data_IF_285261661860
#
_entry.id   IF_285261661860
#
_cell.length_a   1.000
_cell.length_b   1.000
_cell.length_c   1.000
_cell.angle_alpha   90.00
_cell.angle_beta   90.00
_cell.angle_gamma   90.00
#
_symmetry.space_group_name_H-M   'P 1'
#
loop_
_entity.id
_entity.type
_entity.pdbx_description
1 polymer ?
#
# COMPACT_ATOMS: atom_id res chain seq x y z
N UNK A 1 30.76 28.76 39.59
CA UNK A 1 30.67 29.58 39.93
C UNK A 1 29.02 29.77 39.40
N UNK A 2 28.39 29.50 39.57
CA UNK A 2 27.21 30.20 40.07
C UNK A 2 26.49 30.92 38.97
N UNK A 3 24.96 30.49 38.78
CA UNK A 3 23.77 30.63 39.75
C UNK A 3 23.05 31.82 39.08
N UNK A 4 22.18 32.13 38.39
CA UNK A 4 20.68 32.60 39.23
C UNK A 4 19.73 32.21 38.02
N UNK A 5 19.13 31.54 38.57
CA UNK A 5 17.58 32.38 39.18
C UNK A 5 16.88 32.87 38.61
N UNK A 6 15.56 33.31 38.42
CA UNK A 6 14.24 32.83 38.84
C UNK A 6 13.09 33.10 38.55
N UNK A 7 11.68 32.83 38.84
CA UNK A 7 10.69 33.16 38.56
C UNK A 7 9.71 33.01 37.55
N UNK A 8 8.52 32.45 37.46
CA UNK A 8 7.53 31.82 38.69
C UNK A 8 6.43 33.67 38.30
N UNK A 9 5.20 32.91 37.58
CA UNK A 9 3.98 33.23 38.68
C UNK A 9 3.27 32.22 38.02
N UNK A 10 2.47 31.46 38.67
CA UNK A 10 1.22 30.84 39.10
C UNK A 10 -0.08 31.85 39.75
N UNK A 11 -1.35 31.72 39.00
CA UNK A 11 -2.48 32.48 39.58
C UNK A 11 -3.53 31.51 39.07
N UNK A 12 -4.00 30.72 39.23
CA UNK A 12 -5.23 30.04 40.87
C UNK A 12 -6.92 30.73 40.54
N UNK A 13 -7.74 30.04 40.75
CA UNK A 13 -8.93 29.56 41.25
C UNK A 13 -10.44 30.86 41.07
N UNK A 14 -11.37 30.32 40.68
CA UNK A 14 -12.57 29.56 41.20
C UNK A 14 -13.66 29.56 41.45
N UNK A 15 -14.50 29.05 41.00
CA UNK A 15 -16.33 28.71 41.65
C UNK A 15 -17.56 29.37 40.53
N UNK A 16 -17.99 27.87 40.26
CA UNK A 16 -19.58 28.14 40.37
C UNK A 16 -20.60 29.54 41.03
N UNK A 17 -22.05 29.05 40.19
CA UNK A 17 -23.62 29.61 40.68
C UNK A 17 -24.20 29.87 39.23
N UNK A 18 -25.58 29.29 39.22
CA UNK A 18 -26.66 30.26 38.73
C UNK A 18 -27.19 30.57 39.77
N UNK A 19 -29.12 30.75 38.82
CA UNK A 19 -29.39 30.21 37.81
C UNK A 19 -30.79 31.97 37.81
N UNK A 20 -31.46 31.51 36.42
CA UNK A 20 -33.03 31.41 36.44
C UNK A 20 -33.91 31.93 35.16
N UNK A 21 -34.47 30.69 34.68
CA UNK A 21 -35.79 30.73 34.11
C UNK A 21 -35.98 32.31 32.82
N UNK A 22 -36.63 31.93 31.93
CA UNK A 22 -38.25 31.98 31.62
C UNK A 22 -38.37 30.97 30.03
N UNK A 23 -38.91 30.46 29.66
CA UNK A 23 -39.82 30.24 28.69
C UNK A 23 -39.95 28.98 27.97
N UNK A 24 -41.85 29.06 28.34
CA UNK A 24 -42.22 27.57 27.88
C UNK A 24 -43.05 28.35 26.22
N UNK A 25 -43.18 27.43 25.61
CA UNK A 25 -44.08 27.07 24.55
C UNK A 25 -43.82 26.03 23.29
N UNK A 26 -43.48 24.66 23.34
CA UNK A 26 -44.12 24.26 22.21
C UNK A 26 -44.21 24.60 20.39
N UNK A 27 -43.51 23.73 19.47
CA UNK A 27 -43.94 22.92 18.65
C UNK A 27 -42.89 22.36 17.54
N UNK A 28 -43.14 21.25 17.17
CA UNK A 28 -43.60 20.70 15.82
C UNK A 28 -41.81 20.26 15.47
N UNK A 29 -41.82 18.71 15.39
CA UNK A 29 -41.35 18.11 14.38
C UNK A 29 -40.26 18.25 13.67
N UNK A 30 -38.67 17.54 14.17
CA UNK A 30 -38.04 17.44 12.97
C UNK A 30 -37.28 16.36 13.34
N UNK A 31 -37.38 15.57 12.38
CA UNK A 31 -36.57 13.97 12.21
C UNK A 31 -35.23 13.73 13.00
N UNK A 32 -34.50 12.56 13.48
CA UNK A 32 -33.43 12.72 13.59
C UNK A 32 -32.71 12.41 12.39
N UNK A 33 -32.19 13.91 11.91
CA UNK A 33 -31.50 13.80 10.77
C UNK A 33 -30.45 12.65 11.27
N UNK A 34 -30.21 11.43 10.57
CA UNK A 34 -29.36 10.42 10.64
C UNK A 34 -28.07 11.51 9.86
N UNK A 35 -26.86 11.61 11.05
CA UNK A 35 -25.67 11.91 10.60
C UNK A 35 -25.45 10.58 9.78
N UNK A 36 -25.20 10.52 8.37
CA UNK A 36 -24.37 9.90 7.96
C UNK A 36 -22.90 9.96 8.63
N UNK A 37 -22.60 8.73 9.77
CA UNK A 37 -21.40 8.64 10.27
C UNK A 37 -20.28 8.46 9.34
N UNK A 38 -19.17 9.18 9.22
CA UNK A 38 -18.59 9.31 7.90
C UNK A 38 -18.01 7.94 7.87
N UNK A 39 -18.63 7.50 6.54
CA UNK A 39 -18.73 5.81 5.96
C UNK A 39 -17.29 5.66 6.08
N UNK A 40 -17.56 4.81 7.08
CA UNK A 40 -16.19 4.14 7.29
C UNK A 40 -15.63 3.75 5.84
N UNK A 41 -14.12 5.00 6.08
CA UNK A 41 -13.30 4.76 4.80
C UNK A 41 -12.59 3.05 5.12
N UNK A 42 -13.48 2.32 4.33
CA UNK A 42 -12.90 0.99 4.00
C UNK A 42 -11.30 1.37 3.28
N UNK A 43 -10.19 1.00 4.17
CA UNK A 43 -9.23 1.01 3.40
C UNK A 43 -9.05 0.09 2.15
N UNK A 44 -8.62 0.43 1.17
CA UNK A 44 -8.98 0.31 -0.36
C UNK A 44 -7.80 -1.51 -0.09
N UNK A 45 -8.79 -2.16 0.09
CA UNK A 45 -8.61 -3.62 -0.01
C UNK A 45 -7.09 -3.59 -0.98
N UNK A 46 -6.09 -4.38 0.08
CA UNK A 46 -4.54 -4.19 -0.47
C UNK A 46 -4.43 -4.74 -2.01
N UNK A 47 -4.85 -4.26 -3.30
CA UNK A 47 -5.32 -5.30 -4.32
C UNK A 47 -4.32 -6.15 -5.00
N UNK A 48 -3.80 -7.28 -5.27
CA UNK A 48 -2.42 -7.48 -5.85
C UNK A 48 -2.79 -7.48 -6.97
N UNK A 49 -1.03 -6.94 -7.65
CA UNK A 49 -1.02 -6.44 -8.49
C UNK A 49 -1.70 -7.20 -10.21
N UNK A 50 -2.04 -6.51 -10.80
CA UNK A 50 -2.59 -7.41 -12.09
C UNK A 50 -2.22 -6.97 -13.14
N UNK A 51 -1.54 -8.13 -14.27
CA UNK A 51 -1.18 -7.82 -16.08
C UNK A 51 -1.73 -8.94 -16.60
N UNK A 52 -2.05 -8.00 -18.19
CA UNK A 52 -2.33 -8.96 -19.17
C UNK A 52 -1.29 -9.82 -19.84
N UNK A 53 -1.63 -11.23 -20.07
CA UNK A 53 -1.02 -11.75 -20.89
C UNK A 53 -1.91 -12.33 -22.23
N UNK A 54 -1.31 -12.35 -23.31
CA UNK A 54 -1.75 -13.14 -24.48
C UNK A 54 -1.17 -14.52 -24.50
N UNK A 55 -2.05 -15.94 -24.40
CA UNK A 55 -1.96 -16.84 -24.07
C UNK A 55 -2.04 -18.11 -25.25
N UNK A 56 -1.83 -19.04 -25.56
CA UNK A 56 -2.51 -20.03 -26.03
C UNK A 56 -4.09 -20.52 -25.88
N UNK A 57 -4.69 -20.49 -26.80
CA UNK A 57 -6.08 -21.55 -26.52
C UNK A 57 -5.89 -22.66 -26.16
N UNK A 58 -6.72 -23.41 -25.40
CA UNK A 58 -6.60 -25.09 -25.18
C UNK A 58 -6.67 -25.86 -26.62
N UNK A 59 -7.70 -25.09 -27.37
CA UNK A 59 -7.75 -25.87 -28.58
C UNK A 59 -6.56 -25.33 -29.90
N UNK A 60 -5.87 -24.82 -29.54
CA UNK A 60 -4.42 -24.63 -30.68
C UNK A 60 -4.71 -23.69 -31.75
N UNK A 61 -6.03 -23.19 -31.79
CA UNK A 61 -6.59 -22.86 -32.78
C UNK A 61 -6.39 -20.91 -32.72
N UNK A 62 -5.82 -20.74 -31.51
CA UNK A 62 -5.17 -18.92 -31.52
C UNK A 62 -5.18 -18.70 -30.26
N UNK A 63 -4.76 -16.99 -29.72
CA UNK A 63 -4.54 -16.78 -28.72
C UNK A 63 -5.66 -15.74 -28.16
N UNK A 64 -5.37 -16.10 -26.99
CA UNK A 64 -6.74 -14.82 -26.09
C UNK A 64 -5.80 -13.97 -25.01
N UNK A 65 -6.21 -12.90 -24.94
CA UNK A 65 -5.69 -12.20 -23.51
C UNK A 65 -6.20 -12.98 -22.26
N UNK A 66 -5.70 -12.88 -21.40
CA UNK A 66 -5.97 -13.14 -19.96
C UNK A 66 -4.78 -12.50 -19.15
N UNK A 67 -5.62 -11.67 -17.90
CA UNK A 67 -5.25 -11.11 -16.68
C UNK A 67 -4.55 -12.12 -15.85
N UNK A 68 -3.51 -12.13 -15.62
CA UNK A 68 -2.65 -12.76 -14.39
C UNK A 68 -2.60 -11.88 -13.08
N UNK A 69 -2.31 -12.52 -12.15
CA UNK A 69 -2.15 -11.61 -10.65
C UNK A 69 -0.51 -11.66 -10.11
N UNK A 70 0.26 -11.12 -9.62
CA UNK A 70 1.26 -11.12 -9.08
C UNK A 70 1.40 -10.86 -7.57
N UNK A 71 1.67 -11.66 -6.26
CA UNK A 71 1.61 -11.32 -5.00
C UNK A 71 2.11 -10.08 -4.61
N UNK A 72 1.76 -9.33 -3.60
CA UNK A 72 2.31 -7.80 -2.69
C UNK A 72 3.62 -8.46 -2.41
N UNK A 73 4.84 -7.47 -2.72
CA UNK A 73 6.34 -7.40 -2.00
C UNK A 73 5.76 -7.81 -0.90
N UNK A 74 6.11 -9.18 -0.13
CA UNK A 74 5.90 -9.23 1.51
C UNK A 74 7.42 -9.33 1.80
N UNK A 75 7.33 -8.56 3.48
CA UNK A 75 8.77 -8.31 3.92
C UNK A 75 9.61 -9.94 4.49
N UNK A 76 8.25 -10.66 4.42
CA UNK A 76 8.99 -12.23 4.90
C UNK A 76 9.71 -12.68 3.88
N UNK A 77 8.90 -12.28 2.65
CA UNK A 77 9.79 -12.76 1.17
C UNK A 77 10.57 -11.88 0.80
N UNK A 78 11.14 -11.15 0.73
CA UNK A 78 12.60 -10.10 1.05
C UNK A 78 13.44 -10.88 1.78
N UNK A 79 13.47 -11.55 3.16
CA UNK A 79 14.10 -12.25 3.49
C UNK A 79 14.87 -13.47 2.67
N UNK A 80 14.03 -14.07 1.83
CA UNK A 80 14.45 -15.34 1.30
C UNK A 80 14.81 -15.16 0.12
N UNK A 81 15.16 -13.77 -0.27
CA UNK A 81 15.72 -12.98 -1.67
C UNK A 81 17.77 -13.32 -1.20
N UNK A 82 18.06 -14.02 -2.34
CA UNK A 82 19.45 -14.44 -1.64
C UNK A 82 20.09 -13.34 -1.88
N UNK A 83 21.05 -13.02 -0.54
CA UNK A 83 21.72 -11.85 -0.43
C UNK A 83 22.85 -11.22 -1.43
N UNK A 84 22.68 -12.06 -2.23
CA UNK A 84 24.17 -11.27 -3.50
C UNK A 84 23.05 -10.67 -4.17
N UNK A 85 22.31 -10.63 -4.44
CA UNK A 85 20.98 -9.76 -5.55
C UNK A 85 21.12 -8.79 -5.09
N UNK A 86 20.97 -8.43 -4.28
CA UNK A 86 20.62 -7.06 -2.95
C UNK A 86 22.21 -6.74 -2.95
N UNK A 87 22.91 -7.32 -2.59
CA UNK A 87 24.50 -6.59 -2.92
C UNK A 87 25.00 -6.33 -4.06
N UNK A 88 24.84 -6.73 -5.00
CA UNK A 88 25.12 -6.37 -6.78
C UNK A 88 23.95 -5.50 -6.76
N UNK A 89 22.76 -5.26 -6.73
CA UNK A 89 22.14 -4.17 -6.83
C UNK A 89 22.41 -2.76 -6.19
N UNK A 90 22.88 -2.80 -4.73
CA UNK A 90 23.57 -2.05 -4.16
C UNK A 90 24.55 -1.09 -4.56
N UNK A 91 25.61 -2.17 -4.80
CA UNK A 91 27.21 -1.48 -5.19
C UNK A 91 27.14 -1.30 -6.81
N UNK A 92 25.88 -1.77 -7.78
CA UNK A 92 25.83 -1.47 -9.20
C UNK A 92 24.44 -0.89 -9.03
N UNK A 93 24.13 0.91 -8.95
CA UNK A 93 22.55 1.10 -8.82
C UNK A 93 22.35 1.47 -10.10
N UNK A 94 23.40 1.54 -11.11
CA UNK A 94 22.89 2.12 -12.35
C UNK A 94 23.14 0.55 -13.64
N UNK A 95 23.23 -0.27 -12.73
CA UNK A 95 23.24 -1.43 -13.43
C UNK A 95 21.78 -1.87 -13.65
N UNK A 96 21.13 -2.17 -14.49
CA UNK A 96 19.75 -2.21 -15.13
C UNK A 96 19.71 -3.96 -14.42
N UNK A 97 20.23 -4.74 -15.54
CA UNK A 97 20.45 -6.09 -14.88
C UNK A 97 20.51 -6.91 -13.68
N UNK A 98 21.47 -6.01 -12.71
CA UNK A 98 21.02 -5.66 -11.11
C UNK A 98 20.33 -5.49 -10.41
N UNK A 99 19.59 -4.29 -10.74
CA UNK A 99 18.51 -4.39 -10.56
C UNK A 99 17.11 -5.23 -10.62
N UNK A 100 16.80 -5.65 -12.24
CA UNK A 100 16.32 -6.33 -12.65
C UNK A 100 16.39 -7.55 -12.11
N UNK A 101 17.40 -8.20 -11.82
CA UNK A 101 17.67 -9.80 -11.51
C UNK A 101 17.11 -9.76 -10.00
N UNK A 102 17.22 -8.58 -9.18
CA UNK A 102 16.87 -8.97 -7.83
C UNK A 102 15.13 -8.54 -7.66
N UNK A 103 14.77 -7.83 -8.68
CA UNK A 103 13.41 -7.59 -9.21
C UNK A 103 12.67 -9.02 -9.48
N UNK A 104 13.38 -9.49 -10.03
CA UNK A 104 13.04 -11.53 -10.37
C UNK A 104 13.26 -12.72 -9.07
N UNK A 105 14.14 -11.90 -8.47
CA UNK A 105 14.40 -13.13 -7.26
C UNK A 105 13.16 -12.91 -5.97
N UNK A 106 13.42 -11.39 -6.02
CA UNK A 106 12.02 -10.94 -4.72
C UNK A 106 10.63 -11.39 -5.60
N UNK A 107 9.96 -11.45 -6.60
CA UNK A 107 9.14 -12.12 -7.48
C UNK A 107 8.97 -13.74 -6.97
N UNK A 108 10.02 -14.24 -7.51
CA UNK A 108 10.27 -15.69 -7.07
C UNK A 108 10.12 -16.14 -5.53
N UNK A 109 10.72 -15.13 -5.02
CA UNK A 109 10.68 -15.26 -2.99
C UNK A 109 8.88 -15.09 -2.48
N UNK A 110 8.22 -14.37 -3.01
CA UNK A 110 7.18 -13.58 -3.10
C UNK A 110 6.05 -15.23 -3.29
N UNK A 111 6.68 -16.34 -3.89
CA UNK A 111 5.49 -17.59 -4.31
C UNK A 111 4.80 -17.09 -5.19
N UNK A 112 4.63 -16.80 -6.27
CA UNK A 112 3.76 -15.82 -7.49
C UNK A 112 3.15 -17.66 -8.11
N UNK A 113 1.92 -17.50 -8.28
CA UNK A 113 1.04 -18.50 -9.19
C UNK A 113 2.06 -19.05 -10.31
N UNK A 114 2.45 -20.16 -10.21
CA UNK A 114 2.80 -20.79 -11.64
C UNK A 114 2.58 -20.30 -12.96
N UNK A 115 1.06 -20.12 -13.23
CA UNK A 115 0.59 -19.91 -14.28
C UNK A 115 0.69 -18.60 -14.59
N UNK A 116 0.77 -17.45 -13.42
CA UNK A 116 1.40 -16.55 -14.09
C UNK A 116 2.73 -16.06 -13.79
N UNK A 117 3.43 -16.63 -12.95
CA UNK A 117 5.05 -16.66 -13.68
C UNK A 117 5.48 -17.33 -15.35
N UNK A 118 4.70 -18.30 -15.36
CA UNK A 118 4.80 -18.49 -16.98
C UNK A 118 4.33 -18.00 -17.75
N UNK A 119 3.32 -16.98 -17.73
CA UNK A 119 2.51 -16.04 -18.54
C UNK A 119 3.42 -14.74 -18.52
N UNK A 120 3.79 -14.19 -17.34
CA UNK A 120 4.83 -13.66 -17.55
C UNK A 120 6.42 -13.76 -17.84
N UNK A 121 6.98 -15.22 -18.08
CA UNK A 121 8.08 -15.32 -18.78
C UNK A 121 7.87 -15.27 -20.47
N UNK A 122 6.56 -15.68 -20.60
CA UNK A 122 6.37 -15.74 -22.37
C UNK A 122 6.30 -14.49 -23.01
N UNK A 123 6.01 -13.17 -21.95
CA UNK A 123 6.32 -12.24 -22.63
C UNK A 123 7.55 -11.89 -23.23
N UNK A 124 7.03 -10.72 -23.94
CA UNK A 124 8.50 -10.08 -24.69
C UNK A 124 9.22 -9.12 -23.61
N UNK A 125 10.63 -9.35 -23.48
CA UNK A 125 11.70 -8.89 -22.88
C UNK A 125 11.40 -7.38 -22.01
N UNK A 126 10.49 -6.80 -22.86
CA UNK A 126 10.53 -5.21 -22.76
C UNK A 126 9.25 -4.98 -21.64
N UNK A 127 8.10 -5.94 -22.07
CA UNK A 127 7.15 -5.87 -21.50
C UNK A 127 7.34 -6.96 -19.98
N UNK A 128 7.51 -7.64 -19.96
CA UNK A 128 8.06 -8.40 -18.71
C UNK A 128 9.04 -7.68 -18.08
N UNK A 129 10.14 -6.94 -18.79
CA UNK A 129 10.81 -5.78 -17.51
C UNK A 129 9.59 -4.71 -17.22
N UNK A 130 8.85 -4.74 -17.86
CA UNK A 130 7.61 -3.19 -17.89
C UNK A 130 6.86 -3.18 -16.95
N UNK A 131 6.27 -4.59 -16.74
CA UNK A 131 5.68 -5.92 -15.82
C UNK A 131 6.06 -5.73 -14.23
N UNK A 132 7.31 -6.25 -14.49
CA UNK A 132 8.19 -6.62 -12.82
C UNK A 132 8.28 -4.82 -12.52
N UNK A 133 8.89 -4.26 -13.01
CA UNK A 133 8.68 -2.67 -12.83
C UNK A 133 7.91 -2.25 -12.60
N UNK A 134 6.65 -1.86 -13.20
CA UNK A 134 5.69 -1.40 -12.52
C UNK A 134 5.12 -2.33 -10.86
N UNK A 135 5.05 -3.41 -11.11
CA UNK A 135 4.64 -4.37 -9.43
C UNK A 135 5.69 -3.81 -8.83
N UNK A 136 6.67 -3.67 -8.81
CA UNK A 136 7.83 -3.41 -8.12
C UNK A 136 7.62 -1.41 -7.09
N UNK A 137 6.97 -1.27 -8.40
CA UNK A 137 6.71 0.54 -7.87
C UNK A 137 5.63 0.55 -7.02
N UNK A 138 4.55 0.06 -8.10
CA UNK A 138 3.00 -0.72 -7.18
C UNK A 138 3.11 -0.85 -5.61
N UNK A 139 4.04 -1.77 -5.31
CA UNK A 139 4.38 -2.70 -4.39
C UNK A 139 4.88 -1.50 -3.44
N UNK A 140 5.75 -0.52 -3.48
CA UNK A 140 6.37 0.47 -2.71
C UNK A 140 5.42 1.66 -2.48
N UNK A 141 4.07 2.08 -3.28
CA UNK A 141 3.28 2.75 -3.16
C UNK A 141 2.32 2.28 -2.14
N UNK A 142 2.32 1.29 -2.05
CA UNK A 142 0.95 0.50 -1.12
C UNK A 142 1.61 0.00 0.29
N UNK A 143 2.38 1.01 0.88
CA UNK A 143 2.82 1.16 2.31
C UNK A 143 2.75 2.12 3.22
N UNK A 144 2.12 2.70 2.70
CA UNK A 144 1.77 4.41 3.53
C UNK A 144 0.07 3.99 4.18
#
# INVERSE_FOLDING_TARGET
MTENDQQQNEHDETTTEGPTDVGDRESTNAMPVRRKEPSDRKKPADAPFTFEATVATKDGTGTRVKTFRLPKLDEVAAAAVPGRFTYDAIMQPDNEMAQMTLGFASLEACKPDPAALAALRSLPTAEMIAVVGAWLGESRRSSV
#
